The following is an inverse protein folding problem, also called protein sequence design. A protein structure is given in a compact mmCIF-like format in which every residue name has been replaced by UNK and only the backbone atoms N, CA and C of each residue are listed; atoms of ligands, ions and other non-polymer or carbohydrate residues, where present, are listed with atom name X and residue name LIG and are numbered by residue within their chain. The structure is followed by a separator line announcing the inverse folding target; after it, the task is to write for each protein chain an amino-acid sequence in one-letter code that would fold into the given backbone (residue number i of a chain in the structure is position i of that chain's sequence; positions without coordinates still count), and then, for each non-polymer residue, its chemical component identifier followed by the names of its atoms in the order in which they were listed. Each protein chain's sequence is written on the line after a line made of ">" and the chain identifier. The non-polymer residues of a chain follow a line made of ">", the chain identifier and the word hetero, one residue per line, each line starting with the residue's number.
data_IF_928023894898
#
_entry.id   IF_928023894898
#
_cell.length_a   1.000
_cell.length_b   1.000
_cell.length_c   1.000
_cell.angle_alpha   90.00
_cell.angle_beta   90.00
_cell.angle_gamma   90.00
#
_symmetry.space_group_name_H-M   'P 1'
#
loop_
_entity.id
_entity.type
_entity.pdbx_description
1 polymer ?
#
# COMPACT_ATOMS: atom_id res chain seq x y z
N UNK A 1 -29.68 10.19 15.06
CA UNK A 1 -29.44 8.81 13.92
C UNK A 1 -27.92 8.61 14.21
N UNK A 2 -28.29 7.38 14.99
CA UNK A 2 -26.90 6.20 14.54
C UNK A 2 -26.42 5.73 13.31
N UNK A 3 -25.54 6.40 12.93
CA UNK A 3 -24.87 5.72 11.37
C UNK A 3 -23.91 4.87 12.10
N UNK A 4 -24.79 3.61 11.93
CA UNK A 4 -24.23 2.18 12.00
C UNK A 4 -22.31 2.42 11.48
N UNK A 5 -21.25 1.60 12.02
CA UNK A 5 -20.41 1.48 10.98
C UNK A 5 -20.51 0.61 9.80
N UNK A 6 -20.43 1.22 8.69
CA UNK A 6 -20.18 0.48 7.30
C UNK A 6 -18.80 -0.20 7.11
N UNK A 7 -19.54 -1.92 7.64
CA UNK A 7 -18.58 -2.58 7.19
C UNK A 7 -18.40 -3.09 6.03
N UNK A 8 -17.84 -2.37 4.81
CA UNK A 8 -17.61 -2.35 3.52
C UNK A 8 -16.73 -3.50 3.18
N UNK A 9 -16.40 -4.82 2.69
CA UNK A 9 -15.76 -5.42 2.39
C UNK A 9 -15.29 -4.69 0.62
N UNK A 10 -14.21 -4.14 0.99
CA UNK A 10 -13.77 -3.70 -0.51
C UNK A 10 -13.71 -4.46 -1.42
N UNK A 11 -13.94 -3.84 -3.05
CA UNK A 11 -13.78 -4.29 -4.07
C UNK A 11 -12.34 -5.17 -4.38
N UNK A 12 -12.57 -6.09 -5.36
CA UNK A 12 -11.33 -6.72 -5.16
C UNK A 12 -9.70 -5.98 -5.75
N UNK A 13 -8.73 -5.36 -4.66
CA UNK A 13 -7.76 -5.27 -4.95
C UNK A 13 -6.49 -5.79 -5.05
N UNK A 14 -5.64 -5.95 -5.35
CA UNK A 14 -4.17 -6.79 -5.39
C UNK A 14 -3.04 -6.14 -5.07
N UNK A 15 -1.79 -6.95 -4.63
CA UNK A 15 -0.96 -6.35 -3.80
C UNK A 15 0.23 -6.76 -4.32
N UNK A 16 1.21 -6.11 -4.63
CA UNK A 16 2.97 -6.71 -4.56
C UNK A 16 3.74 -5.51 -4.03
N UNK A 17 4.92 -6.71 -3.49
CA UNK A 17 5.92 -5.79 -2.77
C UNK A 17 7.01 -5.84 -4.19
N UNK A 18 8.22 -4.67 -3.67
CA UNK A 18 9.05 -4.41 -4.13
C UNK A 18 10.13 -4.61 -3.58
N UNK A 19 10.84 -5.54 -3.25
CA UNK A 19 12.03 -5.57 -2.44
C UNK A 19 13.31 -5.25 -3.04
N UNK A 20 14.05 -4.53 -2.51
CA UNK A 20 15.58 -3.92 -2.69
C UNK A 20 16.17 -3.68 -2.03
N UNK A 21 17.00 -4.81 -2.06
CA UNK A 21 18.22 -4.57 -0.86
C UNK A 21 19.31 -3.34 -0.31
N UNK A 22 19.39 -2.54 -0.95
CA UNK A 22 19.73 -1.01 -0.81
C UNK A 22 18.92 -0.18 -1.30
N UNK A 23 17.57 0.00 -0.60
CA UNK A 23 17.09 1.47 -0.82
C UNK A 23 16.87 2.48 -0.12
N UNK A 24 17.93 2.41 0.81
CA UNK A 24 17.88 3.42 1.82
C UNK A 24 19.16 4.49 2.00
N UNK A 25 20.24 4.03 0.92
CA UNK A 25 21.54 5.01 0.72
C UNK A 25 20.92 6.45 -0.04
N UNK A 26 19.80 6.36 -0.64
CA UNK A 26 19.16 7.23 -0.65
C UNK A 26 17.65 6.79 -1.36
N UNK A 27 16.59 7.57 -1.30
CA UNK A 27 15.57 7.58 -2.05
C UNK A 27 14.98 8.04 -3.09
N UNK A 28 16.32 8.74 -3.79
CA UNK A 28 16.43 9.37 -5.27
C UNK A 28 17.01 8.11 -6.16
N UNK A 29 17.56 6.63 -5.43
CA UNK A 29 18.13 6.07 -6.43
C UNK A 29 17.53 5.07 -6.97
N UNK A 30 16.02 4.76 -6.34
CA UNK A 30 15.05 3.70 -6.44
C UNK A 30 13.77 4.29 -7.21
N UNK A 31 14.09 5.46 -7.30
CA UNK A 31 13.07 6.12 -7.95
C UNK A 31 13.59 6.42 -9.43
N UNK A 32 15.28 6.31 -9.50
CA UNK A 32 15.35 6.10 -10.80
C UNK A 32 15.33 4.20 -11.52
N UNK A 33 14.84 4.08 -10.54
CA UNK A 33 15.06 2.30 -11.75
C UNK A 33 13.56 1.90 -12.41
N UNK A 34 12.49 2.91 -12.48
CA UNK A 34 11.43 2.86 -12.87
C UNK A 34 11.33 4.07 -13.81
N UNK A 35 10.50 4.37 -14.76
CA UNK A 35 10.60 5.17 -16.07
C UNK A 35 9.81 6.51 -15.61
N UNK A 36 9.99 7.66 -15.65
CA UNK A 36 9.57 8.82 -15.04
C UNK A 36 7.72 8.68 -15.47
N UNK A 37 7.30 7.87 -16.89
CA UNK A 37 5.84 7.63 -16.67
C UNK A 37 5.62 6.41 -16.19
N UNK A 38 6.42 6.13 -15.85
CA UNK A 38 5.55 4.30 -14.53
C UNK A 38 4.79 4.81 -13.45
N UNK A 39 5.56 5.41 -12.81
CA UNK A 39 4.98 5.87 -11.54
C UNK A 39 5.10 7.73 -11.46
N UNK A 40 4.14 8.45 -11.03
CA UNK A 40 4.07 9.46 -11.40
C UNK A 40 4.48 10.05 -9.59
N UNK A 41 5.93 9.83 -9.19
CA UNK A 41 6.29 9.95 -8.00
C UNK A 41 5.69 9.74 -6.89
N UNK A 42 6.52 8.73 -6.34
CA UNK A 42 6.57 8.13 -4.82
C UNK A 42 8.25 8.84 -4.51
N UNK A 43 8.96 9.74 -4.69
CA UNK A 43 9.64 10.58 -4.36
C UNK A 43 9.59 11.13 -3.38
N UNK A 44 10.08 11.53 -2.25
CA UNK A 44 10.02 12.59 -0.94
C UNK A 44 9.01 11.87 -0.10
N UNK A 45 8.49 10.74 -0.09
CA UNK A 45 7.65 10.08 0.94
C UNK A 45 8.82 9.89 2.18
N UNK A 46 8.33 9.78 3.03
CA UNK A 46 8.86 9.11 4.37
C UNK A 46 8.59 7.84 4.61
N UNK A 47 9.45 7.30 5.36
CA UNK A 47 8.85 6.01 6.28
C UNK A 47 7.81 6.05 6.71
N UNK A 48 6.48 4.98 5.91
CA UNK A 48 5.07 5.07 6.26
C UNK A 48 3.86 5.79 5.71
N UNK A 49 4.74 6.22 5.32
CA UNK A 49 3.87 7.40 4.22
C UNK A 49 3.41 6.50 3.13
N UNK A 50 2.32 6.78 2.83
CA UNK A 50 2.00 6.16 1.35
C UNK A 50 1.15 7.84 0.51
N UNK A 51 1.09 6.99 -1.15
CA UNK A 51 0.55 7.79 -1.63
C UNK A 51 -0.38 7.58 -2.87
N UNK A 52 -1.43 7.94 -3.05
CA UNK A 52 -2.29 7.39 -4.35
C UNK A 52 -1.23 8.73 -5.99
N UNK A 53 -0.97 7.39 -6.67
CA UNK A 53 -0.75 7.87 -7.73
C UNK A 53 -0.99 7.08 -8.98
N UNK A 54 -0.09 7.32 -10.41
CA UNK A 54 -0.89 6.59 -11.57
C UNK A 54 0.30 6.01 -12.37
N UNK A 55 -0.29 5.05 -13.08
CA UNK A 55 0.96 4.37 -13.55
C UNK A 55 0.42 4.71 -15.17
N UNK A 56 0.98 5.47 -15.67
CA UNK A 56 0.83 5.82 -16.98
C UNK A 56 1.34 5.39 -18.36
N UNK A 57 1.29 5.42 -19.18
CA UNK A 57 2.30 5.03 -20.75
C UNK A 57 2.67 6.20 -21.20
N UNK A 58 3.47 5.87 -22.27
CA UNK A 58 4.06 6.84 -23.24
C UNK A 58 3.51 8.08 -23.63
N UNK A 59 2.13 7.86 -23.65
CA UNK A 59 1.63 9.02 -24.56
C UNK A 59 0.36 10.07 -23.18
N UNK A 60 0.85 9.28 -22.07
CA UNK A 60 0.14 10.09 -20.95
C UNK A 60 -1.12 9.76 -20.27
N UNK A 61 -2.00 8.32 -20.93
CA UNK A 61 -2.82 7.85 -20.65
C UNK A 61 -2.83 6.46 -19.77
N UNK A 62 -3.72 6.88 -18.80
CA UNK A 62 -3.62 5.77 -17.75
C UNK A 62 -3.86 4.44 -17.98
N UNK A 63 -2.69 3.81 -16.91
CA UNK A 63 -3.43 2.35 -17.27
C UNK A 63 -3.65 1.61 -16.10
N UNK A 64 -3.43 2.31 -14.61
CA UNK A 64 -3.65 2.00 -13.76
C UNK A 64 -3.65 3.07 -12.23
N UNK A 65 -4.59 2.95 -11.23
CA UNK A 65 -4.52 3.93 -10.19
C UNK A 65 -3.63 2.92 -9.49
N UNK A 66 -2.84 3.66 -8.41
CA UNK A 66 -2.68 2.88 -7.46
C UNK A 66 -1.99 3.89 -6.01
N UNK A 67 -1.82 3.03 -5.03
CA UNK A 67 -1.31 3.84 -3.93
C UNK A 67 0.14 2.91 -3.76
N UNK A 68 1.19 3.71 -3.19
CA UNK A 68 2.36 3.13 -3.22
C UNK A 68 2.56 4.12 -1.60
N UNK A 69 2.98 2.90 -0.93
CA UNK A 69 3.11 2.43 0.33
C UNK A 69 5.05 2.48 0.62
N UNK A 70 5.39 3.49 1.45
CA UNK A 70 7.03 3.52 1.85
C UNK A 70 7.42 2.09 2.93
N UNK A 71 7.82 1.43 2.97
CA UNK A 71 8.49 1.00 4.40
C UNK A 71 9.96 0.63 4.21
N UNK A 72 10.49 0.27 5.21
CA UNK A 72 11.78 0.77 5.75
C UNK A 72 12.70 -0.07 4.34
N UNK A 73 12.33 -1.47 4.03
CA UNK A 73 12.93 -2.43 3.42
C UNK A 73 12.62 -2.55 1.53
N UNK A 74 11.04 -2.20 1.89
CA UNK A 74 10.41 -2.11 0.66
C UNK A 74 9.41 -1.53 0.06
N UNK A 75 8.74 -1.20 -1.11
CA UNK A 75 7.53 -0.38 -1.30
C UNK A 75 6.57 -1.28 -1.53
N UNK A 76 5.84 -1.06 -1.32
CA UNK A 76 4.17 -1.64 -1.61
C UNK A 76 3.15 -1.00 -2.45
N UNK A 77 2.99 -1.68 -3.20
CA UNK A 77 1.94 -1.35 -3.90
C UNK A 77 1.12 -1.87 -4.48
N UNK A 78 -0.15 -0.76 -4.14
CA UNK A 78 -1.24 -1.03 -4.34
C UNK A 78 -2.56 -1.03 -5.43
N UNK A 79 -3.16 -2.19 -5.93
CA UNK A 79 -3.75 -1.53 -7.54
C UNK A 79 -4.72 -2.04 -7.39
N UNK A 80 -5.32 -2.03 -8.92
CA UNK A 80 -6.97 -2.75 -9.15
C UNK A 80 -6.57 -3.97 -9.61
N UNK A 81 -7.83 -5.00 -8.85
CA UNK A 81 -7.30 -6.58 -8.99
C UNK A 81 -7.03 -6.61 -10.39
N UNK A 82 -8.21 -6.28 -11.06
CA UNK A 82 -8.77 -6.33 -13.04
C UNK A 82 -7.01 -5.70 -13.55
N UNK A 83 -6.40 -4.81 -13.12
CA UNK A 83 -5.17 -4.76 -13.47
C UNK A 83 -3.96 -5.78 -13.15
N UNK A 84 -4.19 -7.00 -12.13
CA UNK A 84 -3.07 -7.56 -11.16
C UNK A 84 -1.87 -7.86 -12.56
N UNK A 85 -2.60 -8.64 -13.48
CA UNK A 85 -1.49 -9.30 -14.35
C UNK A 85 -0.72 -8.21 -15.47
N UNK A 86 -1.38 -7.26 -15.67
CA UNK A 86 -1.21 -5.98 -16.60
C UNK A 86 0.09 -5.37 -15.66
N UNK A 87 -0.20 -4.83 -14.67
CA UNK A 87 0.81 -4.27 -13.69
C UNK A 87 2.19 -4.68 -12.76
N UNK A 88 1.81 -6.42 -13.01
CA UNK A 88 2.71 -7.23 -12.37
C UNK A 88 3.98 -7.46 -13.68
N UNK A 89 3.38 -7.77 -14.87
CA UNK A 89 4.31 -8.09 -15.98
C UNK A 89 5.31 -6.59 -16.25
N UNK A 90 4.47 -5.12 -16.13
CA UNK A 90 4.86 -4.86 -16.35
C UNK A 90 6.21 -4.26 -15.30
N UNK A 91 5.98 -4.06 -13.97
CA UNK A 91 6.89 -4.19 -12.89
C UNK A 91 8.27 -5.15 -13.09
N UNK A 92 7.97 -6.42 -13.85
CA UNK A 92 9.11 -7.03 -13.37
C UNK A 92 9.93 -6.90 -14.90
N UNK A 93 9.08 -6.36 -15.86
CA UNK A 93 9.90 -5.70 -16.96
C UNK A 93 10.97 -4.88 -16.51
N UNK A 94 10.33 -3.88 -15.94
CA UNK A 94 11.60 -2.77 -15.46
C UNK A 94 12.39 -2.95 -14.27
N UNK A 95 11.92 -4.40 -13.37
CA UNK A 95 13.04 -4.60 -12.78
C UNK A 95 14.01 -4.92 -13.45
N UNK A 96 13.34 -6.06 -14.59
CA UNK A 96 14.56 -6.69 -15.35
C UNK A 96 15.73 -5.74 -15.96
N UNK A 97 15.41 -4.46 -16.90
CA UNK A 97 16.02 -3.39 -17.07
C UNK A 97 17.06 -2.95 -16.05
N UNK A 98 16.28 -2.45 -14.55
CA UNK A 98 16.98 -2.11 -13.52
C UNK A 98 18.05 -2.77 -13.21
N UNK A 99 17.88 -4.02 -13.59
CA UNK A 99 19.39 -5.08 -12.62
C UNK A 99 20.13 -5.26 -14.08
N UNK A 100 19.60 -5.03 -15.35
CA UNK A 100 20.25 -4.99 -16.39
C UNK A 100 21.56 -3.53 -16.42
N UNK A 101 20.96 -2.80 -15.89
CA UNK A 101 22.19 -1.77 -15.14
C UNK A 101 22.66 -1.37 -13.97
N UNK A 102 22.35 -2.79 -13.45
CA UNK A 102 23.63 -3.23 -12.02
C UNK A 102 22.37 -2.79 -10.79
N UNK A 103 21.12 -2.61 -11.17
CA UNK A 103 20.28 -2.24 -9.62
C UNK A 103 20.07 -3.67 -9.44
N UNK A 104 19.54 -3.88 -7.80
CA UNK A 104 18.79 -4.91 -6.61
C UNK A 104 17.29 -5.09 -6.35
N UNK A 105 16.59 -4.80 -7.53
CA UNK A 105 15.48 -4.41 -7.55
C UNK A 105 14.25 -6.08 -7.66
N UNK A 106 13.79 -6.39 -6.70
CA UNK A 106 12.59 -7.81 -7.05
C UNK A 106 11.33 -7.22 -6.99
N UNK A 107 10.56 -7.70 -7.50
CA UNK A 107 9.37 -7.94 -7.08
C UNK A 107 8.67 -9.14 -7.30
N UNK A 108 8.05 -9.02 -6.02
CA UNK A 108 7.18 -10.05 -5.57
C UNK A 108 5.52 -9.91 -5.24
N UNK A 109 4.81 -10.78 -6.23
CA UNK A 109 3.42 -10.38 -5.85
C UNK A 109 2.72 -10.78 -4.43
N UNK A 110 1.94 -10.28 -3.99
CA UNK A 110 1.92 -10.76 -2.82
C UNK A 110 0.58 -11.74 -2.83
N UNK A 111 0.74 -12.44 -2.21
CA UNK A 111 -0.65 -13.62 -1.99
C UNK A 111 -1.25 -14.23 -0.40
N UNK A 112 -2.41 -14.45 -0.54
CA UNK A 112 -2.71 -14.98 0.85
C UNK A 112 -2.54 -13.88 1.77
N UNK A 113 -2.41 -12.73 1.27
CA UNK A 113 -3.32 -11.10 2.18
C UNK A 113 -4.71 -11.42 1.97
N UNK A 114 -5.85 -10.77 3.10
CA UNK A 114 -6.89 -10.27 3.08
C UNK A 114 -6.91 -8.67 3.38
N UNK A 115 -7.72 -8.00 2.81
CA UNK A 115 -7.92 -6.83 3.14
C UNK A 115 -9.78 -6.10 4.11
N UNK A 116 -9.90 -5.83 5.17
CA UNK A 116 -10.77 -5.36 5.51
C UNK A 116 -10.63 -4.20 5.42
N UNK A 117 -11.64 -3.13 4.61
CA UNK A 117 -11.88 -1.54 4.81
C UNK A 117 -12.99 -1.20 6.40
N UNK A 118 -12.72 -0.37 7.38
CA UNK A 118 -13.70 0.00 8.15
C UNK A 118 -13.30 1.17 7.88
N UNK A 119 -14.99 1.98 7.60
CA UNK A 119 -15.25 3.32 7.13
C UNK A 119 -16.18 3.65 7.77
N UNK A 120 -16.13 5.20 7.68
CA UNK A 120 -17.30 5.69 8.41
C UNK A 120 -16.68 6.79 9.65
N UNK A 121 -17.80 7.69 10.04
CA UNK A 121 -17.55 8.16 11.77
C UNK A 121 -17.27 7.46 13.07
N UNK A 122 -17.77 6.00 13.06
CA UNK A 122 -17.16 5.51 14.14
C UNK A 122 -15.75 4.64 13.58
N UNK A 123 -15.25 4.11 12.60
CA UNK A 123 -14.42 3.89 12.02
C UNK A 123 -13.11 3.84 13.18
N UNK A 124 -12.58 4.93 14.04
CA UNK A 124 -11.59 4.75 14.86
C UNK A 124 -12.15 4.08 16.12
N UNK A 125 -13.16 4.26 16.75
CA UNK A 125 -14.14 3.87 18.01
C UNK A 125 -13.77 1.83 17.93
N UNK A 126 -14.41 1.63 16.26
CA UNK A 126 -14.05 0.23 16.02
C UNK A 126 -12.38 -0.41 16.02
N UNK A 127 -11.72 0.48 15.45
CA UNK A 127 -10.04 0.61 15.29
C UNK A 127 -9.75 0.39 16.70
N UNK A 128 -9.78 1.00 17.49
CA UNK A 128 -9.62 1.70 19.01
C UNK A 128 -9.19 0.14 20.04
N UNK A 129 -10.71 -0.67 19.23
CA UNK A 129 -11.02 -1.88 20.41
C UNK A 129 -10.50 -3.31 19.52
N UNK A 130 -9.89 -3.22 18.24
CA UNK A 130 -9.82 -4.30 17.11
C UNK A 130 -7.97 -4.52 17.50
N UNK A 131 -7.63 -3.30 17.44
CA UNK A 131 -5.76 -3.19 17.32
C UNK A 131 -5.33 -3.30 18.96
N UNK A 132 -4.01 -3.77 18.58
CA UNK A 132 -3.16 -4.06 19.57
C UNK A 132 -2.17 -2.32 19.60
N UNK A 133 -2.48 -1.15 19.01
CA UNK A 133 -2.33 -0.30 19.27
C UNK A 133 -2.99 0.69 20.43
N UNK A 134 -2.14 1.70 20.78
CA UNK A 134 -3.09 2.71 21.56
C UNK A 134 -3.93 3.61 21.27
N UNK A 135 -4.75 3.91 21.95
CA UNK A 135 -6.20 4.86 20.83
C UNK A 135 -4.46 6.52 21.11
N UNK A 136 -3.94 6.86 21.30
CA UNK A 136 -3.38 8.06 21.29
C UNK A 136 -2.13 7.28 20.08
N UNK A 137 -1.94 6.53 19.70
CA UNK A 137 -1.13 6.33 18.38
C UNK A 137 -2.17 6.63 17.36
N UNK A 138 -3.41 5.30 17.19
CA UNK A 138 -4.68 5.81 16.02
C UNK A 138 -4.99 7.31 15.89
N UNK A 139 -5.26 7.62 17.35
CA UNK A 139 -5.78 9.49 16.67
C UNK A 139 -4.49 10.40 16.29
N UNK A 140 -3.25 9.81 16.73
CA UNK A 140 -2.40 10.42 16.19
C UNK A 140 -1.64 9.86 14.69
N UNK A 141 -2.00 9.21 14.24
CA UNK A 141 -2.02 8.46 12.94
C UNK A 141 -2.41 9.12 11.56
N UNK A 142 -1.89 9.90 11.14
CA UNK A 142 -2.01 10.63 9.97
C UNK A 142 -2.75 9.84 8.69
N UNK A 143 -3.40 10.65 8.22
CA UNK A 143 -4.48 10.31 6.61
C UNK A 143 -3.06 9.88 5.97
N UNK A 144 -3.47 8.69 5.08
CA UNK A 144 -2.09 8.03 4.28
C UNK A 144 -0.49 7.79 4.58
N UNK A 145 -0.99 7.12 6.22
CA UNK A 145 0.18 6.42 6.59
C UNK A 145 0.01 5.03 6.96
N UNK A 146 1.22 4.18 6.94
CA UNK A 146 0.73 2.74 7.46
C UNK A 146 1.45 2.05 8.53
N UNK A 147 1.28 1.72 9.73
CA UNK A 147 1.12 1.19 10.98
C UNK A 147 1.55 -0.17 10.82
N UNK A 148 2.78 -0.89 11.73
CA UNK A 148 2.61 -2.59 12.14
C UNK A 148 1.89 -2.79 12.91
N UNK A 149 0.45 -3.61 12.76
CA UNK A 149 -0.25 -4.03 14.23
C UNK A 149 -0.27 -5.40 14.78
N UNK A 150 -0.89 -5.58 15.51
CA UNK A 150 -2.53 -7.15 15.44
C UNK A 150 -3.61 -7.11 15.67
N UNK A 151 -3.97 -7.56 15.32
CA UNK A 151 -6.15 -8.11 15.20
C UNK A 151 -5.80 -9.12 15.90
N UNK A 152 -6.40 -9.43 16.83
CA UNK A 152 -6.34 -10.92 17.70
C UNK A 152 -5.40 -11.70 17.55
N UNK A 153 -3.98 -10.73 17.40
CA UNK A 153 -2.47 -11.59 17.73
C UNK A 153 -2.19 -12.05 16.54
N UNK A 154 -2.97 -11.45 15.30
CA UNK A 154 -2.74 -12.32 13.65
C UNK A 154 -1.61 -10.53 13.09
N UNK A 155 -0.35 -10.77 13.00
CA UNK A 155 0.04 -9.28 12.46
C UNK A 155 -0.46 -8.95 10.95
N UNK A 156 -0.58 -7.96 11.20
CA UNK A 156 -1.33 -6.72 10.25
C UNK A 156 -0.83 -5.79 10.00
N UNK A 157 -0.76 -5.17 8.86
CA UNK A 157 -0.36 -3.77 8.22
C UNK A 157 -1.67 -3.07 8.17
N UNK A 158 -1.89 -1.98 9.21
CA UNK A 158 -2.97 -0.58 9.57
C UNK A 158 -3.25 -0.02 8.53
N UNK A 159 -3.30 0.77 7.96
CA UNK A 159 -3.33 2.25 6.92
C UNK A 159 -4.51 2.92 6.79
N UNK A 160 -4.10 4.25 7.41
CA UNK A 160 -5.72 5.18 7.87
C UNK A 160 -5.70 5.79 6.49
N UNK A 161 -6.64 5.36 6.22
CA UNK A 161 -7.19 5.32 4.17
C UNK A 161 -8.71 4.79 3.49
N UNK A 162 -9.18 5.52 2.89
CA UNK A 162 -10.33 5.14 2.30
C UNK A 162 -10.60 5.72 1.18
N UNK A 163 -11.67 5.44 0.52
CA UNK A 163 -12.19 5.75 -0.70
C UNK A 163 -13.48 5.95 -0.54
N UNK A 164 -14.25 6.49 0.49
CA UNK A 164 -15.67 6.96 1.12
C UNK A 164 -15.33 8.25 1.15
N UNK A 165 -14.71 9.35 1.20
CA UNK A 165 -14.60 10.73 1.79
C UNK A 165 -14.76 10.99 3.28
N UNK A 166 -14.86 9.46 4.22
CA UNK A 166 -15.19 9.58 5.25
C UNK A 166 -13.66 9.31 6.45
N UNK A 167 -13.38 9.49 7.38
CA UNK A 167 -12.30 8.64 8.37
C UNK A 167 -12.81 7.24 7.92
N UNK A 168 -11.31 6.71 7.87
CA UNK A 168 -11.44 4.78 8.02
C UNK A 168 -9.77 4.74 7.78
N UNK A 169 -9.83 3.19 8.01
CA UNK A 169 -8.61 2.61 7.95
C UNK A 169 -8.90 0.95 7.29
N UNK A 170 -7.81 0.32 6.62
CA UNK A 170 -7.50 -0.84 6.05
C UNK A 170 -6.83 -1.64 7.12
N UNK A 171 -6.75 -2.74 6.88
CA UNK A 171 -6.26 -3.97 7.83
C UNK A 171 -5.59 -4.35 6.69
N UNK A 172 -4.70 -4.93 6.93
CA UNK A 172 -4.16 -6.42 6.01
C UNK A 172 -3.30 -7.28 6.81
N UNK A 173 -3.74 -8.10 6.64
CA UNK A 173 -3.02 -9.56 7.57
C UNK A 173 -3.15 -10.78 6.19
N UNK A 174 -2.02 -11.92 6.65
CA UNK A 174 -2.28 -12.72 6.14
C UNK A 174 -2.93 -13.92 6.37
N UNK A 175 -3.68 -14.50 5.23
CA UNK A 175 -5.15 -15.51 5.54
C UNK A 175 -4.51 -16.99 6.10
N UNK A 176 -3.86 -17.03 7.29
CA UNK A 176 -3.63 -18.06 8.08
C UNK A 176 -4.47 -18.44 9.57
N UNK A 177 -4.98 -19.07 9.82
CA UNK A 177 -5.55 -19.85 11.03
C UNK A 177 -4.11 -20.25 11.45
N UNK A 178 -3.25 -20.10 12.94
CA UNK A 178 -2.96 -21.01 13.79
C UNK A 178 -3.26 -22.32 13.83
#
# INVERSE_FOLDING_TARGET
>A
MLCQPLLHVSWPLFWTFLECDKFFDSLSSSASAFSPGALLCFSGLLETESRFTLFTNEQGGIEDDVIVAVHRDFLLIIGNACNKSKILSRLDAEAAEARGRGQAVTVEAVEDYTLLSVQGPQAMDVMSQAVNLSNADLIRMPFMSSYLCSVEGVACVLTRCGFSGEDGFEVRGKVRKL
#
